data_IF_471387854671
#
_entry.id   IF_471387854671
#
_cell.length_a   1.000
_cell.length_b   1.000
_cell.length_c   1.000
_cell.angle_alpha   90.00
_cell.angle_beta   90.00
_cell.angle_gamma   90.00
#
_symmetry.space_group_name_H-M   'P 1'
#
loop_
_entity.id
_entity.type
_entity.pdbx_description
1 polymer ?
#
# COMPACT_ATOMS: atom_id res chain seq x y z
N UNK A 1 -4.46 13.63 -41.35
CA UNK A 1 -4.38 14.57 -40.68
C UNK A 1 -5.21 14.31 -39.31
N UNK A 2 -4.04 13.85 -38.23
CA UNK A 2 -3.80 13.87 -37.01
C UNK A 2 -5.36 13.79 -36.07
N UNK A 3 -5.99 12.89 -35.30
CA UNK A 3 -6.91 13.61 -34.19
C UNK A 3 -5.78 13.11 -32.51
N UNK A 4 -5.51 14.30 -32.69
CA UNK A 4 -5.08 14.15 -30.90
C UNK A 4 -6.31 14.01 -29.79
N UNK A 5 -6.76 12.90 -29.84
CA UNK A 5 -7.44 12.58 -28.95
C UNK A 5 -7.04 12.87 -27.41
N UNK A 6 -7.06 14.25 -27.12
CA UNK A 6 -7.03 14.71 -25.30
C UNK A 6 -7.60 13.12 -24.21
N UNK A 7 -6.71 12.82 -23.72
CA UNK A 7 -7.37 11.40 -22.43
C UNK A 7 -8.08 12.75 -21.32
N UNK A 8 -8.80 12.96 -22.20
CA UNK A 8 -9.30 13.67 -20.76
C UNK A 8 -9.31 13.23 -19.40
N UNK A 9 -9.20 13.63 -18.16
CA UNK A 9 -9.11 13.04 -16.65
C UNK A 9 -10.19 12.28 -16.12
N UNK A 10 -10.55 11.40 -16.65
CA UNK A 10 -12.41 10.35 -16.28
C UNK A 10 -12.17 8.78 -16.51
N UNK A 11 -10.68 9.00 -16.89
CA UNK A 11 -10.09 7.25 -17.10
C UNK A 11 -9.09 7.02 -15.90
N UNK A 12 -9.30 7.47 -14.73
CA UNK A 12 -8.55 6.68 -13.81
C UNK A 12 -9.19 5.67 -13.26
N UNK A 13 -8.65 4.58 -12.92
CA UNK A 13 -9.13 3.28 -11.99
C UNK A 13 -9.28 3.38 -10.51
N UNK A 14 -10.71 4.83 -10.53
CA UNK A 14 -10.42 4.95 -9.24
C UNK A 14 -10.97 4.79 -8.13
N UNK A 15 -11.79 3.63 -8.90
CA UNK A 15 -12.74 2.97 -7.53
C UNK A 15 -11.56 2.00 -6.53
N UNK A 16 -10.66 1.37 -7.14
CA UNK A 16 -10.15 0.17 -5.98
C UNK A 16 -8.81 1.31 -5.15
N UNK A 17 -8.11 2.08 -6.00
CA UNK A 17 -7.56 2.98 -5.24
C UNK A 17 -8.15 4.11 -4.13
N UNK A 18 -9.38 5.07 -4.81
CA UNK A 18 -9.55 4.95 -3.92
C UNK A 18 -10.72 4.61 -2.55
N UNK A 19 -10.89 3.39 -2.65
CA UNK A 19 -11.36 2.49 -1.29
C UNK A 19 -9.91 2.22 -1.05
N UNK A 20 -9.28 1.67 -1.31
CA UNK A 20 -8.03 1.87 -0.20
C UNK A 20 -7.48 2.94 0.31
N UNK A 21 -7.48 4.15 -0.43
CA UNK A 21 -6.99 5.19 0.38
C UNK A 21 -7.94 5.72 1.63
N UNK A 22 -9.92 5.28 1.32
CA UNK A 22 -10.49 5.96 2.47
C UNK A 22 -10.41 4.86 2.84
N UNK A 23 -9.94 3.15 3.42
CA UNK A 23 -9.75 2.32 4.58
C UNK A 23 -8.47 3.10 5.36
N UNK A 24 -7.37 3.34 4.98
CA UNK A 24 -6.58 4.11 5.11
C UNK A 24 -6.49 5.14 6.19
N UNK A 25 -6.70 6.06 5.63
CA UNK A 25 -7.43 7.48 6.45
C UNK A 25 -8.09 6.50 7.75
N UNK A 26 -9.14 5.75 7.66
CA UNK A 26 -9.95 5.10 9.05
C UNK A 26 -9.45 4.63 9.84
N UNK A 27 -8.07 4.21 9.66
CA UNK A 27 -6.74 3.52 10.71
C UNK A 27 -6.37 4.86 11.65
N UNK A 28 -6.33 5.89 11.08
CA UNK A 28 -5.17 6.37 11.89
C UNK A 28 -3.69 6.38 11.61
N UNK A 29 -3.51 5.44 10.66
CA UNK A 29 -1.70 4.86 10.92
C UNK A 29 -1.45 5.47 9.56
N UNK A 30 -0.40 5.94 9.29
CA UNK A 30 -0.04 6.44 8.50
C UNK A 30 0.69 5.78 7.18
N UNK A 31 -0.51 5.46 6.45
CA UNK A 31 0.15 4.56 5.59
C UNK A 31 0.10 5.56 4.12
N UNK A 32 1.27 5.50 3.56
CA UNK A 32 0.68 6.11 2.08
C UNK A 32 1.21 5.22 0.98
N UNK A 33 -0.09 5.29 0.10
CA UNK A 33 0.22 4.40 -0.97
C UNK A 33 0.39 5.41 -2.59
N UNK A 34 1.03 4.69 -3.17
CA UNK A 34 1.40 5.16 -4.38
C UNK A 34 0.93 4.15 -5.29
N UNK A 35 0.20 4.39 -6.24
CA UNK A 35 -0.33 2.56 -7.02
C UNK A 35 0.14 3.76 -8.76
N UNK A 36 1.23 2.67 -9.40
CA UNK A 36 1.30 3.36 -10.95
C UNK A 36 1.82 2.11 -11.64
N UNK A 37 1.60 1.68 -12.58
CA UNK A 37 1.20 0.99 -13.69
C UNK A 37 1.50 -0.77 -13.29
N UNK A 38 0.24 -0.96 -12.37
CA UNK A 38 0.11 -2.07 -11.71
C UNK A 38 1.58 -2.27 -10.76
N UNK A 39 1.67 -1.62 -9.87
CA UNK A 39 3.25 -1.25 -8.81
C UNK A 39 2.48 -0.68 -7.73
N UNK A 40 2.78 -0.67 -7.16
CA UNK A 40 2.44 -0.36 -5.77
C UNK A 40 3.19 0.11 -4.61
N UNK A 41 3.90 1.04 -4.26
CA UNK A 41 4.86 1.75 -3.48
C UNK A 41 4.10 1.64 -2.01
N UNK A 42 4.31 0.81 -0.82
CA UNK A 42 3.63 1.07 0.16
C UNK A 42 4.36 1.74 1.46
N UNK A 43 4.44 2.91 1.85
CA UNK A 43 4.91 3.60 3.07
C UNK A 43 3.97 3.55 4.06
N UNK A 44 4.60 3.11 5.13
CA UNK A 44 3.75 2.42 6.76
C UNK A 44 4.26 2.94 7.64
N UNK A 45 3.82 3.38 8.70
CA UNK A 45 4.49 3.51 10.40
C UNK A 45 3.41 2.34 11.27
N UNK A 46 3.75 1.53 11.74
CA UNK A 46 2.89 0.09 12.16
C UNK A 46 3.78 -0.37 13.10
N UNK A 47 3.14 -0.96 14.16
CA UNK A 47 4.06 -1.66 15.55
C UNK A 47 3.77 -2.84 14.75
N UNK A 48 5.23 -3.24 15.44
CA UNK A 48 6.15 -4.45 14.90
C UNK A 48 4.91 -5.96 15.01
N UNK A 49 4.18 -6.36 15.77
CA UNK A 49 3.20 -6.82 15.41
C UNK A 49 2.20 -7.56 14.20
N UNK A 50 1.68 -5.67 13.92
CA UNK A 50 1.23 -5.43 12.38
C UNK A 50 1.89 -5.66 11.49
N UNK A 51 2.97 -5.01 11.93
CA UNK A 51 4.57 -5.16 10.56
C UNK A 51 4.41 -6.54 10.08
N UNK A 52 4.71 -7.71 10.94
CA UNK A 52 5.12 -8.95 10.69
C UNK A 52 3.50 -9.48 10.15
N UNK A 53 2.53 -9.20 10.35
CA UNK A 53 1.53 -9.55 9.36
C UNK A 53 1.67 -9.09 8.19
N UNK A 54 1.69 -7.85 8.00
CA UNK A 54 1.36 -7.11 6.85
C UNK A 54 2.40 -7.73 5.34
N UNK A 55 3.64 -8.14 6.42
CA UNK A 55 4.83 -9.11 5.68
C UNK A 55 4.57 -10.33 5.41
N UNK A 56 3.92 -11.21 6.21
CA UNK A 56 3.85 -12.61 6.20
C UNK A 56 3.41 -12.82 4.86
N UNK A 57 2.25 -12.37 3.68
CA UNK A 57 1.93 -12.33 2.48
C UNK A 57 3.26 -12.15 1.09
N UNK A 58 4.36 -11.49 1.71
CA UNK A 58 5.24 -11.42 0.52
C UNK A 58 6.10 -12.28 0.30
N UNK A 59 6.28 -13.21 1.78
CA UNK A 59 7.16 -14.18 1.51
C UNK A 59 9.02 -13.74 1.96
N UNK A 60 9.84 -14.03 0.55
CA UNK A 60 11.03 -13.66 -0.09
C UNK A 60 10.72 -12.74 -0.84
N UNK A 61 9.84 -12.13 -1.37
CA UNK A 61 9.52 -11.55 -2.81
C UNK A 61 9.23 -10.29 -2.26
N UNK A 62 9.54 -9.32 -1.39
CA UNK A 62 9.43 -7.75 -1.49
C UNK A 62 10.39 -7.28 -1.88
N UNK A 63 10.89 -6.06 -2.73
CA UNK A 63 11.71 -5.39 -2.77
C UNK A 63 11.63 -3.94 -1.76
N UNK A 64 12.02 -3.99 -0.52
CA UNK A 64 12.21 -3.06 0.15
C UNK A 64 12.83 -2.38 1.18
N UNK A 65 12.70 -1.52 1.87
CA UNK A 65 13.27 -1.88 3.22
C UNK A 65 12.44 -1.12 4.42
N UNK A 66 12.79 -2.58 5.52
CA UNK A 66 12.24 -2.09 6.65
C UNK A 66 12.72 -2.27 8.09
N UNK A 67 12.61 -1.01 8.83
CA UNK A 67 13.14 -0.75 9.86
C UNK A 67 12.54 -0.79 11.21
N UNK A 68 13.18 -1.24 12.31
CA UNK A 68 12.89 -1.01 13.70
C UNK A 68 12.84 0.32 14.07
N UNK A 69 11.71 0.68 14.84
CA UNK A 69 11.86 2.14 15.22
C UNK A 69 11.49 1.83 16.82
N UNK A 70 11.81 2.86 17.86
CA UNK A 70 11.33 3.27 19.33
C UNK A 70 10.25 2.70 19.64
N UNK A 71 9.96 2.16 20.80
CA UNK A 71 8.36 1.91 21.17
C UNK A 71 7.43 1.13 20.04
N UNK A 72 8.58 -0.29 19.54
CA UNK A 72 7.86 -1.12 18.83
C UNK A 72 7.47 -0.97 18.00
N UNK A 73 7.69 0.02 17.32
CA UNK A 73 7.48 0.16 15.75
C UNK A 73 7.88 -0.01 14.78
N UNK A 74 7.11 -0.37 13.23
CA UNK A 74 8.27 -0.42 12.52
C UNK A 74 8.05 0.42 11.27
N UNK A 75 9.02 0.71 9.99
CA UNK A 75 8.95 1.45 8.88
C UNK A 75 8.72 0.73 7.70
N UNK A 76 7.67 0.23 7.24
CA UNK A 76 7.54 -0.34 5.85
C UNK A 76 8.02 0.64 4.67
N UNK A 77 8.70 0.30 4.04
CA UNK A 77 9.16 0.94 2.59
C UNK A 77 9.07 0.33 1.50
N UNK A 78 8.42 -0.33 0.41
CA UNK A 78 8.21 -1.32 -0.09
C UNK A 78 7.42 -1.38 -1.45
N UNK A 79 8.43 -1.56 -2.42
CA UNK A 79 7.71 -1.37 -3.99
C UNK A 79 6.72 -3.15 -4.21
N UNK A 80 6.25 -3.58 -4.13
CA UNK A 80 4.98 -4.82 -4.90
C UNK A 80 4.11 -4.45 -5.64
N UNK A 81 3.67 -5.48 -6.64
CA UNK A 81 2.28 -5.93 -6.93
C UNK A 81 1.72 -5.31 -6.58
N UNK A 82 0.17 -4.69 -7.18
CA UNK A 82 -0.92 -4.40 -6.73
C UNK A 82 -1.72 -5.43 -5.86
N UNK A 83 -1.87 -6.11 -6.45
CA UNK A 83 -2.21 -7.77 -5.31
C UNK A 83 -1.93 -8.43 -4.27
N UNK A 84 -0.22 -8.07 -3.89
CA UNK A 84 0.39 -8.30 -3.22
C UNK A 84 0.12 -7.10 -2.48
N UNK A 85 0.07 -5.98 -2.68
CA UNK A 85 -0.43 -4.58 -1.71
C UNK A 85 -1.72 -4.65 -0.89
N UNK A 86 -2.95 -5.37 -1.82
CA UNK A 86 -3.99 -5.42 -1.15
C UNK A 86 -4.09 -6.76 0.06
N UNK A 87 -3.19 -7.95 -0.58
CA UNK A 87 -2.95 -8.77 0.65
C UNK A 87 -2.61 -8.20 1.67
N UNK A 88 -0.82 -7.47 2.06
CA UNK A 88 -0.50 -6.93 2.73
C UNK A 88 -1.55 -6.17 3.85
N UNK A 89 -2.27 -5.07 2.84
CA UNK A 89 -3.25 -4.36 4.13
C UNK A 89 -4.63 -5.02 4.33
N UNK A 90 -4.93 -5.96 3.83
CA UNK A 90 -5.72 -6.98 4.21
C UNK A 90 -5.22 -7.88 5.67
N UNK A 91 -4.03 -8.48 5.35
CA UNK A 91 -2.96 -9.07 6.65
C UNK A 91 -2.82 -8.30 7.94
N UNK A 92 -2.61 -7.14 7.31
CA UNK A 92 -2.41 -6.00 8.79
C UNK A 92 -3.41 -5.19 9.30
N UNK A 93 -5.00 -6.00 9.51
CA UNK A 93 -6.27 -5.68 10.02
C UNK A 93 -5.87 -6.34 11.44
N UNK A 94 -5.86 -5.50 12.39
CA UNK A 94 -6.40 -5.79 13.27
C UNK A 94 -7.61 -5.77 13.52
N UNK A 95 -8.16 -6.96 13.85
CA UNK A 95 -9.96 -7.33 14.47
C UNK A 95 -9.70 -6.71 15.39
N UNK A 96 -10.40 -5.80 15.89
CA UNK A 96 -11.35 -5.29 16.99
C UNK A 96 -11.82 -6.29 17.81
#
# INVERSE_FOLDING_TARGET
>A
MNALKKISADQMPTDRATDIVERLKARNVPIALIIDDGLAVIQAHVPSGQAARMLKPLGRKAVGQFYAMPRNMVVIDAIVSLSKAERMLAAGRTTA
#
